data_IF_235836947254
#
_entry.id   IF_235836947254
#
_cell.length_a   1.000
_cell.length_b   1.000
_cell.length_c   1.000
_cell.angle_alpha   90.00
_cell.angle_beta   90.00
_cell.angle_gamma   90.00
#
_symmetry.space_group_name_H-M   'P 1'
#
loop_
_entity.id
_entity.type
_entity.pdbx_description
1 polymer ?
#
# COMPACT_ATOMS: atom_id res chain seq x y z
N UNK A 1 0.79 7.55 -14.00
CA UNK A 1 -0.19 8.58 -13.22
C UNK A 1 1.34 9.33 -12.40
N UNK A 2 1.73 8.63 -11.77
CA UNK A 2 2.85 9.32 -10.32
C UNK A 2 3.89 10.09 -11.38
N UNK A 3 4.63 9.69 -12.13
CA UNK A 3 6.12 10.62 -12.97
C UNK A 3 5.10 11.80 -13.52
N UNK A 4 3.82 11.48 -14.19
CA UNK A 4 3.65 12.77 -14.64
C UNK A 4 2.71 13.93 -13.45
N UNK A 5 2.58 13.54 -12.52
CA UNK A 5 2.29 14.16 -11.57
C UNK A 5 3.36 14.84 -10.88
N UNK A 6 4.72 14.34 -10.53
CA UNK A 6 5.99 14.49 -10.22
C UNK A 6 6.41 15.15 -10.93
N UNK A 7 6.74 15.29 -12.51
CA UNK A 7 7.26 15.98 -13.52
C UNK A 7 6.45 17.36 -13.70
N UNK A 8 4.64 17.49 -13.39
CA UNK A 8 4.48 18.81 -13.45
C UNK A 8 4.32 19.56 -12.60
N UNK A 9 4.88 19.00 -11.24
CA UNK A 9 4.93 19.74 -9.35
C UNK A 9 6.53 20.30 -9.72
N UNK A 10 6.94 19.40 -10.25
CA UNK A 10 8.70 20.61 -10.62
C UNK A 10 8.33 22.00 -12.03
N UNK A 11 7.98 21.07 -13.01
CA UNK A 11 7.93 22.18 -13.58
C UNK A 11 6.79 23.34 -12.49
N UNK A 12 5.92 23.08 -11.89
CA UNK A 12 5.12 24.25 -11.21
C UNK A 12 6.01 25.30 -10.46
N UNK A 13 7.11 24.67 -9.71
CA UNK A 13 8.10 24.68 -8.39
C UNK A 13 8.90 25.72 -9.29
N UNK A 14 9.44 25.41 -10.40
CA UNK A 14 10.83 25.63 -10.55
C UNK A 14 10.07 27.06 -12.12
N UNK A 15 8.80 27.15 -12.34
CA UNK A 15 8.06 28.19 -13.38
C UNK A 15 8.89 27.60 -14.95
N UNK A 16 9.23 26.79 -15.15
CA UNK A 16 9.42 25.99 -16.33
C UNK A 16 8.38 25.17 -16.92
N UNK A 17 9.11 24.96 -18.19
CA UNK A 17 7.83 23.93 -18.84
C UNK A 17 7.72 22.38 -18.33
N UNK A 18 6.79 21.52 -18.73
CA UNK A 18 6.82 19.81 -18.29
C UNK A 18 7.56 19.54 -18.79
N UNK A 19 8.29 18.65 -17.72
CA UNK A 19 9.70 17.58 -18.38
C UNK A 19 8.68 16.61 -19.25
N UNK A 20 9.39 16.16 -20.13
CA UNK A 20 8.86 14.58 -20.58
C UNK A 20 8.87 13.58 -19.99
N UNK A 21 7.67 13.18 -19.90
CA UNK A 21 7.65 11.96 -19.36
C UNK A 21 7.50 10.57 -19.98
N UNK A 22 8.67 9.69 -19.60
CA UNK A 22 8.52 8.65 -20.41
C UNK A 22 8.30 7.35 -19.15
N UNK A 23 7.45 6.16 -19.61
CA UNK A 23 6.75 5.01 -18.81
C UNK A 23 7.51 3.88 -19.64
N UNK A 24 8.62 2.69 -19.03
CA UNK A 24 9.05 1.97 -19.05
C UNK A 24 8.46 1.02 -18.91
N UNK A 25 7.52 -0.01 -19.42
CA UNK A 25 7.07 -1.53 -19.03
C UNK A 25 7.83 -2.34 -18.35
N UNK A 26 9.14 -2.63 -18.85
CA UNK A 26 9.78 -3.26 -18.00
C UNK A 26 10.47 -3.50 -16.59
N UNK A 27 10.45 -1.75 -16.49
CA UNK A 27 11.14 -1.06 -14.81
C UNK A 27 9.50 -1.17 -14.68
N UNK A 28 8.52 -0.72 -14.60
CA UNK A 28 7.31 -0.77 -13.96
C UNK A 28 7.35 -2.43 -13.83
N UNK A 29 7.40 -3.23 -14.56
CA UNK A 29 6.89 -4.78 -14.34
C UNK A 29 7.86 -5.36 -13.36
N UNK A 30 9.09 -5.00 -13.00
CA UNK A 30 10.14 -4.75 -12.73
C UNK A 30 9.41 -4.51 -10.73
N UNK A 31 9.42 -3.48 -11.00
CA UNK A 31 8.74 -2.59 -9.73
C UNK A 31 7.18 -3.08 -8.81
N UNK A 32 6.67 -3.43 -9.95
CA UNK A 32 5.26 -4.30 -9.34
C UNK A 32 6.00 -5.42 -8.44
N UNK A 33 6.70 -6.53 -8.86
CA UNK A 33 7.53 -7.76 -7.76
C UNK A 33 8.35 -7.34 -7.78
N UNK A 34 8.79 -6.50 -6.74
CA UNK A 34 9.96 -5.84 -6.52
C UNK A 34 10.14 -6.40 -5.54
N UNK A 35 9.24 -7.74 -4.72
CA UNK A 35 9.70 -8.29 -3.33
C UNK A 35 10.27 -9.49 -3.83
N UNK A 36 10.05 -10.12 -5.00
CA UNK A 36 10.77 -11.07 -6.03
C UNK A 36 12.21 -11.12 -5.97
N UNK A 37 12.36 -9.51 -6.53
CA UNK A 37 13.80 -9.34 -6.75
C UNK A 37 14.67 -9.27 -5.24
N UNK A 38 14.18 -8.56 -4.53
CA UNK A 38 14.76 -8.25 -3.39
C UNK A 38 15.79 -9.46 -3.11
N UNK A 39 16.86 -9.21 -2.15
CA UNK A 39 17.48 -10.28 -1.48
C UNK A 39 18.46 -9.13 -0.75
N UNK A 40 18.44 -9.74 0.98
CA UNK A 40 19.05 -9.16 1.74
C UNK A 40 20.33 -9.80 2.46
N UNK A 41 21.34 -10.11 1.98
CA UNK A 41 22.68 -10.46 2.11
C UNK A 41 22.38 -11.63 1.31
N UNK A 42 22.15 -11.72 0.00
CA UNK A 42 21.77 -12.98 -1.04
C UNK A 42 21.01 -13.20 -0.25
N UNK A 43 19.89 -13.60 0.81
CA UNK A 43 18.80 -14.49 0.60
C UNK A 43 17.37 -14.03 0.73
N UNK A 44 16.31 -14.48 -0.05
CA UNK A 44 15.36 -13.66 -0.33
C UNK A 44 14.49 -14.13 0.58
N UNK A 45 13.53 -12.92 0.79
CA UNK A 45 12.27 -12.77 1.43
C UNK A 45 11.29 -14.41 1.16
N UNK A 46 10.83 -14.26 2.41
CA UNK A 46 9.59 -15.67 2.61
C UNK A 46 8.27 -14.53 1.89
N UNK A 47 7.55 -15.51 1.18
CA UNK A 47 6.11 -14.32 0.48
C UNK A 47 4.93 -14.51 1.38
N UNK A 48 4.62 -15.53 1.58
CA UNK A 48 3.31 -16.36 2.28
C UNK A 48 3.64 -17.30 3.08
N UNK A 49 2.44 -17.59 3.94
CA UNK A 49 2.06 -18.33 5.21
C UNK A 49 1.47 -19.65 4.21
N UNK A 50 2.05 -20.64 4.90
CA UNK A 50 1.20 -21.54 3.97
C UNK A 50 -0.75 -21.61 4.01
N UNK A 51 -1.29 -21.19 4.92
CA UNK A 51 -2.50 -21.01 5.51
C UNK A 51 -2.81 -19.72 5.08
N UNK A 52 -2.17 -19.14 3.76
CA UNK A 52 -2.74 -18.27 3.04
C UNK A 52 -3.06 -18.83 1.69
N UNK A 53 -4.35 -19.42 1.15
CA UNK A 53 -4.29 -20.05 0.09
C UNK A 53 -5.68 -19.75 -0.20
N UNK A 54 -5.93 -19.96 -1.38
CA UNK A 54 -7.52 -19.94 -1.93
C UNK A 54 -7.87 -22.25 -1.63
N UNK A 55 -8.80 -22.07 -1.07
CA UNK A 55 -9.60 -23.28 -0.65
C UNK A 55 -10.64 -23.62 -1.00
N UNK A 56 -10.71 -24.80 -1.78
CA UNK A 56 -13.27 -25.22 -2.38
C UNK A 56 -13.23 -25.11 -0.44
N UNK A 57 -14.75 -24.49 -1.23
CA UNK A 57 -16.07 -24.60 0.11
C UNK A 57 -16.63 -25.54 -0.68
N UNK A 58 -17.98 -26.04 0.26
CA UNK A 58 -18.97 -26.88 -0.16
C UNK A 58 -19.81 -26.15 -1.66
N UNK A 59 -19.65 -24.73 -1.77
CA UNK A 59 -20.57 -24.48 -2.58
C UNK A 59 -19.56 -23.15 -3.53
N UNK A 60 -18.00 -23.57 -3.20
CA UNK A 60 -17.10 -22.37 -4.34
C UNK A 60 -16.02 -22.48 -4.09
N UNK A 61 -15.46 -21.26 -3.19
CA UNK A 61 -13.72 -21.15 -2.87
C UNK A 61 -13.56 -20.15 -1.89
N UNK A 62 -12.87 -20.28 -1.23
CA UNK A 62 -12.68 -19.10 0.30
C UNK A 62 -11.15 -18.59 -0.34
N UNK A 63 -10.89 -17.28 -0.12
CA UNK A 63 -9.38 -16.69 -0.02
C UNK A 63 -9.35 -16.45 1.79
N UNK A 64 -8.59 -17.13 2.01
CA UNK A 64 -7.97 -17.33 3.39
C UNK A 64 -6.62 -16.21 3.19
N UNK A 65 -6.23 -15.43 4.43
CA UNK A 65 -4.90 -14.74 4.94
C UNK A 65 -4.64 -14.76 6.55
N UNK A 66 -3.61 -15.27 6.22
CA UNK A 66 -2.68 -15.87 7.62
C UNK A 66 -1.57 -15.83 7.73
N UNK A 67 -1.10 -14.81 6.91
CA UNK A 67 0.55 -14.63 6.87
C UNK A 67 1.23 -13.82 7.98
N UNK A 68 0.42 -13.34 9.14
CA UNK A 68 1.01 -12.78 10.40
C UNK A 68 0.24 -14.15 11.47
N UNK A 69 1.15 -14.27 12.70
CA UNK A 69 1.08 -14.95 13.55
C UNK A 69 -0.07 -15.31 14.15
N UNK A 70 -1.23 -13.79 14.29
CA UNK A 70 -2.30 -13.60 14.98
C UNK A 70 -3.22 -13.91 14.41
N UNK A 71 -3.30 -13.20 12.77
CA UNK A 71 -4.04 -13.76 11.40
C UNK A 71 -4.45 -15.73 11.41
N UNK A 72 -3.27 -15.68 11.80
CA UNK A 72 -3.34 -17.46 11.42
C UNK A 72 -3.72 -18.14 12.73
N UNK A 73 -3.74 -17.20 14.00
CA UNK A 73 -4.08 -18.30 15.32
C UNK A 73 -6.04 -17.42 15.29
N UNK A 74 -6.58 -16.32 14.41
CA UNK A 74 -7.95 -16.32 14.48
C UNK A 74 -8.22 -17.15 13.38
N UNK A 75 -7.77 -17.58 12.42
CA UNK A 75 -8.41 -18.33 11.27
C UNK A 75 -8.26 -19.67 12.05
N UNK A 76 -7.36 -20.40 12.47
CA UNK A 76 -7.86 -21.80 13.56
C UNK A 76 -8.65 -21.98 14.53
N UNK A 77 -8.60 -20.90 15.14
CA UNK A 77 -9.66 -20.91 16.76
C UNK A 77 -10.82 -20.48 15.99
N UNK A 78 -11.23 -19.46 15.09
CA UNK A 78 -12.66 -19.74 14.58
C UNK A 78 -13.26 -20.83 13.63
N UNK A 79 -12.43 -21.52 13.28
CA UNK A 79 -12.83 -22.91 13.00
C UNK A 79 -12.82 -24.11 13.35
N UNK A 80 -12.15 -24.04 15.06
CA UNK A 80 -12.30 -25.50 15.63
C UNK A 80 -11.39 -25.82 15.83
N UNK A 81 -10.06 -25.41 14.77
CA UNK A 81 -8.72 -26.55 14.67
C UNK A 81 -7.72 -25.83 15.66
N UNK A 82 -6.81 -27.04 16.11
CA UNK A 82 -6.36 -26.97 17.10
C UNK A 82 -5.18 -26.94 16.72
N UNK A 83 -4.66 -25.81 17.39
CA UNK A 83 -3.13 -25.65 16.66
C UNK A 83 -2.22 -26.73 17.11
N UNK A 84 -1.96 -28.01 16.40
CA UNK A 84 -1.44 -28.92 17.34
C UNK A 84 0.03 -29.23 16.01
N UNK A 85 0.98 -28.29 15.95
CA UNK A 85 1.81 -28.77 14.67
C UNK A 85 2.60 -27.60 13.83
N UNK A 86 2.89 -27.85 12.46
CA UNK A 86 3.68 -27.32 11.59
C UNK A 86 2.52 -27.25 10.24
N UNK A 87 2.69 -25.96 9.75
CA UNK A 87 1.42 -25.29 8.81
C UNK A 87 0.75 -26.25 7.41
N UNK A 88 2.26 -27.40 7.41
CA UNK A 88 1.85 -28.40 6.33
C UNK A 88 0.32 -29.24 6.65
N UNK A 89 0.99 -29.87 8.09
CA UNK A 89 -0.41 -30.58 8.82
C UNK A 89 -1.90 -30.34 8.77
N UNK A 90 -1.31 -28.79 9.44
CA UNK A 90 -2.45 -28.34 9.49
C UNK A 90 -3.50 -28.08 8.08
N UNK A 91 -2.22 -27.68 6.83
CA UNK A 91 -3.40 -27.05 5.58
C UNK A 91 -3.90 -28.48 4.90
N UNK A 92 -3.99 -29.58 5.39
CA UNK A 92 -5.23 -30.92 5.03
C UNK A 92 -5.87 -31.03 6.03
N UNK A 93 -5.75 -30.41 7.16
CA UNK A 93 -7.24 -30.51 8.63
C UNK A 93 -8.13 -29.07 8.15
N UNK A 94 -7.32 -27.93 7.66
CA UNK A 94 -8.34 -26.78 6.81
C UNK A 94 -8.69 -27.05 5.61
N UNK A 95 -8.33 -27.84 5.02
CA UNK A 95 -8.98 -28.13 3.39
C UNK A 95 -10.23 -28.95 4.06
N UNK A 96 -10.29 -29.22 4.23
CA UNK A 96 -10.84 -30.97 5.30
C UNK A 96 -12.14 -30.25 6.18
N UNK A 97 -11.81 -29.04 6.79
CA UNK A 97 -12.74 -28.19 7.15
C UNK A 97 -13.78 -27.28 6.29
N UNK A 98 -12.87 -26.74 5.51
CA UNK A 98 -13.50 -25.67 4.47
C UNK A 98 -14.29 -26.37 3.46
N UNK A 99 -14.24 -27.40 2.96
CA UNK A 99 -14.73 -28.23 2.04
C UNK A 99 -15.89 -28.74 2.61
N UNK A 100 -16.44 -28.84 4.24
CA UNK A 100 -17.86 -29.31 4.36
C UNK A 100 -18.70 -27.59 4.41
N UNK A 101 -18.13 -26.60 4.58
CA UNK A 101 -18.75 -25.20 4.94
C UNK A 101 -18.87 -24.61 3.20
N UNK A 102 -20.18 -23.83 3.36
CA UNK A 102 -20.73 -23.13 2.69
C UNK A 102 -19.18 -21.73 2.31
N UNK A 103 -19.02 -20.89 1.34
CA UNK A 103 -17.51 -20.12 1.28
C UNK A 103 -18.15 -18.76 1.58
N UNK A 104 -19.28 -18.37 1.80
CA UNK A 104 -19.89 -17.23 2.53
C UNK A 104 -19.80 -17.17 4.13
N UNK A 105 -20.56 -18.81 4.60
CA UNK A 105 -20.41 -18.82 5.77
C UNK A 105 -19.03 -19.18 6.91
N UNK A 106 -18.18 -19.50 6.16
CA UNK A 106 -16.68 -19.02 6.03
C UNK A 106 -16.12 -17.51 6.23
N UNK A 107 -16.57 -17.06 5.32
CA UNK A 107 -15.82 -15.61 5.24
C UNK A 107 -16.83 -14.86 6.52
N UNK A 108 -17.20 -15.40 7.16
CA UNK A 108 -18.81 -14.04 8.09
C UNK A 108 -18.00 -14.62 9.46
N UNK A 109 -17.61 -16.29 9.85
CA UNK A 109 -17.34 -16.92 10.95
C UNK A 109 -15.67 -16.57 10.73
N UNK A 110 -14.63 -16.12 10.11
CA UNK A 110 -13.36 -16.02 10.24
C UNK A 110 -13.87 -14.54 10.43
N UNK A 111 -14.29 -13.43 9.73
CA UNK A 111 -14.16 -11.92 10.58
C UNK A 111 -14.62 -11.92 11.25
N UNK A 112 -15.63 -12.31 11.55
CA UNK A 112 -16.58 -12.16 13.48
C UNK A 112 -15.35 -12.46 14.66
N UNK A 113 -14.52 -13.74 14.75
CA UNK A 113 -13.41 -14.03 14.84
C UNK A 113 -12.29 -13.09 15.03
N UNK A 114 -12.18 -12.01 14.01
CA UNK A 114 -10.76 -11.21 13.61
C UNK A 114 -10.07 -11.81 13.29
N UNK A 115 -10.20 -13.03 12.23
CA UNK A 115 -10.02 -13.76 10.94
C UNK A 115 -9.90 -12.81 10.07
N UNK A 116 -9.45 -13.38 8.58
CA UNK A 116 -9.37 -12.81 7.41
C UNK A 116 -9.64 -13.64 6.36
N UNK A 117 -10.95 -14.15 5.60
CA UNK A 117 -11.41 -15.00 4.80
C UNK A 117 -12.31 -14.12 4.20
N UNK A 118 -12.38 -14.51 2.91
CA UNK A 118 -13.43 -13.94 1.70
C UNK A 118 -13.50 -14.96 0.77
N UNK A 119 -14.96 -15.27 0.49
CA UNK A 119 -15.58 -16.00 -0.12
C UNK A 119 -15.48 -15.08 -1.89
N UNK A 120 -14.78 -15.97 -2.56
CA UNK A 120 -14.49 -16.11 -3.94
C UNK A 120 -15.71 -15.32 -4.89
N UNK A 121 -15.62 -14.12 -5.75
CA UNK A 121 -16.74 -13.78 -6.27
C UNK A 121 -16.93 -14.36 -7.53
N UNK A 122 -18.11 -15.03 -7.97
CA UNK A 122 -17.59 -16.00 -9.10
C UNK A 122 -18.05 -14.97 -10.31
N UNK A 123 -18.57 -13.89 -10.03
CA UNK A 123 -18.61 -12.88 -11.68
C UNK A 123 -17.82 -11.43 -10.86
N UNK A 124 -17.56 -10.50 -11.81
CA UNK A 124 -17.05 -9.22 -11.20
C UNK A 124 -17.85 -8.47 -10.50
N UNK A 125 -17.42 -7.80 -9.34
CA UNK A 125 -18.11 -6.58 -8.84
C UNK A 125 -18.41 -5.80 -9.49
N UNK A 126 -19.66 -5.26 -8.72
CA UNK A 126 -20.70 -4.00 -9.82
C UNK A 126 -19.33 -2.44 -9.42
N UNK A 127 -19.05 -1.89 -10.88
CA UNK A 127 -18.24 -0.77 -10.67
C UNK A 127 -17.99 0.26 -9.50
N UNK A 128 -16.95 0.32 -9.10
CA UNK A 128 -16.84 1.93 -7.97
C UNK A 128 -16.71 2.93 -8.11
N UNK A 129 -17.47 4.01 -7.95
CA UNK A 129 -17.32 5.40 -9.08
C UNK A 129 -17.02 6.18 -8.53
N UNK A 130 -15.32 5.80 -7.70
CA UNK A 130 -14.01 7.15 -8.20
C UNK A 130 -13.27 6.24 -7.80
N UNK A 131 -11.90 6.23 -8.32
CA UNK A 131 -10.23 5.92 -8.41
C UNK A 131 -10.04 6.48 -7.52
N UNK A 132 -10.46 7.77 -7.35
CA UNK A 132 -9.83 8.78 -6.27
C UNK A 132 -10.82 9.44 -5.96
N UNK A 133 -11.20 9.85 -4.54
CA UNK A 133 -12.17 10.65 -4.37
C UNK A 133 -11.14 11.47 -3.59
N UNK A 134 -11.17 12.94 -3.73
CA UNK A 134 -10.64 14.46 -3.71
C UNK A 134 -12.14 15.42 -2.80
N UNK A 135 -11.63 16.01 -1.86
CA UNK A 135 -11.87 17.27 -1.14
C UNK A 135 -11.20 18.30 -0.74
N UNK A 136 -11.39 19.60 -1.15
CA UNK A 136 -11.08 20.67 -0.81
C UNK A 136 -11.53 21.01 0.95
N UNK A 137 -10.62 21.68 1.38
CA UNK A 137 -11.38 21.72 3.10
C UNK A 137 -10.44 23.01 3.24
N UNK A 138 -11.81 24.34 4.31
CA UNK A 138 -11.09 25.46 4.38
C UNK A 138 -10.53 26.20 3.44
N UNK A 139 -10.43 27.81 3.56
CA UNK A 139 -9.58 28.68 3.39
C UNK A 139 -8.17 28.95 3.92
N UNK A 140 -6.93 28.52 3.36
CA UNK A 140 -5.86 29.06 4.01
C UNK A 140 -5.30 29.72 2.98
N UNK A 141 -3.76 30.48 2.85
CA UNK A 141 -3.48 31.19 2.19
C UNK A 141 -2.16 30.38 1.02
N UNK A 142 -2.20 30.42 -0.65
CA UNK A 142 -1.24 29.47 -0.35
C UNK A 142 0.26 29.40 0.25
N UNK A 143 0.33 28.15 -0.31
CA UNK A 143 1.58 27.35 0.82
C UNK A 143 2.86 27.17 -0.63
N UNK A 144 3.80 28.77 -0.47
CA UNK A 144 4.55 28.38 -1.71
C UNK A 144 5.82 27.51 -1.38
N UNK A 145 6.23 26.54 -2.33
CA UNK A 145 7.54 25.79 -1.77
C UNK A 145 8.55 26.84 -3.07
N UNK A 146 9.97 27.09 -2.32
CA UNK A 146 10.68 27.03 -3.17
C UNK A 146 10.99 26.21 -4.54
N UNK A 147 11.82 27.03 -5.79
CA UNK A 147 12.32 26.32 -6.26
C UNK A 147 13.45 25.06 -5.82
N UNK A 148 13.14 24.09 -6.43
CA UNK A 148 13.77 22.51 -6.07
C UNK A 148 14.30 21.67 -7.36
N UNK A 149 15.41 21.32 -7.03
CA UNK A 149 15.94 19.96 -8.36
C UNK A 149 15.20 18.63 -8.28
N UNK A 150 13.68 18.34 -7.20
CA UNK A 150 13.27 17.03 -6.79
C UNK A 150 12.04 17.36 -6.62
N UNK A 151 10.84 17.00 -7.33
CA UNK A 151 9.89 17.72 -7.23
C UNK A 151 9.25 17.56 -5.72
N UNK A 152 9.47 16.92 -4.24
CA UNK A 152 8.61 17.50 -3.65
C UNK A 152 9.76 17.29 -2.73
N UNK A 153 10.91 17.60 -3.11
CA UNK A 153 12.10 18.57 -1.78
C UNK A 153 11.37 19.28 -0.95
N UNK A 154 11.74 19.00 0.42
CA UNK A 154 11.65 20.36 1.69
C UNK A 154 9.74 19.61 1.79
N UNK A 155 8.93 18.70 1.79
CA UNK A 155 7.47 18.28 1.76
C UNK A 155 8.05 16.93 3.20
N UNK A 156 7.37 17.81 4.24
CA UNK A 156 7.22 16.51 5.23
C UNK A 156 6.07 15.88 5.06
N UNK A 157 6.36 14.21 5.11
CA UNK A 157 4.94 13.46 5.08
C UNK A 157 5.15 12.37 6.43
N UNK A 158 4.37 12.36 7.17
CA UNK A 158 3.59 11.49 8.48
C UNK A 158 3.23 10.47 8.00
N UNK A 159 4.40 8.88 7.91
CA UNK A 159 3.60 7.71 7.07
C UNK A 159 3.09 6.71 8.27
N UNK A 160 2.00 7.08 8.57
CA UNK A 160 0.91 5.75 9.33
C UNK A 160 0.40 4.86 8.37
N UNK A 161 1.02 4.13 7.51
CA UNK A 161 1.05 3.15 6.93
C UNK A 161 1.69 2.02 7.11
N UNK A 162 0.96 0.69 6.75
CA UNK A 162 1.52 -0.36 6.46
C UNK A 162 1.73 -1.34 5.44
N UNK A 163 2.47 -2.35 5.15
CA UNK A 163 2.31 -3.76 4.68
C UNK A 163 2.76 -3.19 3.14
N UNK A 164 2.04 -2.80 2.08
CA UNK A 164 2.38 -2.29 0.74
C UNK A 164 1.72 -1.17 0.17
N UNK A 165 0.50 -1.03 -0.23
CA UNK A 165 -0.18 -0.04 -1.09
C UNK A 165 0.72 1.44 0.00
N UNK A 166 0.37 1.57 0.79
CA UNK A 166 0.55 3.27 1.53
C UNK A 166 2.07 3.27 1.93
N UNK A 167 3.19 2.23 2.00
CA UNK A 167 4.35 2.56 2.07
C UNK A 167 5.25 2.46 0.85
N UNK A 168 4.68 2.13 -0.79
CA UNK A 168 4.58 2.07 -1.79
C UNK A 168 4.44 3.40 -2.10
N UNK A 169 3.18 4.18 -2.10
CA UNK A 169 3.12 5.07 -2.01
C UNK A 169 4.10 6.26 -1.05
N UNK A 170 4.52 6.37 -0.22
CA UNK A 170 5.54 6.57 0.50
C UNK A 170 6.64 6.75 0.16
N UNK A 171 7.25 5.34 0.19
CA UNK A 171 8.68 5.74 -0.50
C UNK A 171 8.95 6.06 -2.36
N UNK A 172 7.61 6.62 -2.58
CA UNK A 172 7.70 6.91 -4.08
C UNK A 172 7.74 8.87 -3.62
N UNK A 173 6.90 9.13 -2.77
CA UNK A 173 7.17 10.48 -2.32
C UNK A 173 8.93 10.75 -1.88
N UNK A 174 9.18 9.89 -0.92
CA UNK A 174 10.57 9.91 -0.47
C UNK A 174 11.80 9.77 -2.01
N UNK A 175 11.79 9.35 -2.89
CA UNK A 175 11.91 9.26 -4.04
C UNK A 175 12.49 10.55 -4.63
N UNK A 176 10.54 11.07 -4.54
CA UNK A 176 11.05 12.92 -5.12
C UNK A 176 11.38 13.49 -4.27
N UNK A 177 12.05 13.07 -3.11
CA UNK A 177 12.73 14.35 -2.05
C UNK A 177 11.63 14.28 -0.80
N UNK A 178 10.68 14.00 -0.56
CA UNK A 178 10.04 14.46 0.38
C UNK A 178 10.73 13.93 1.91
N UNK A 179 10.61 14.56 3.34
CA UNK A 179 11.44 13.87 3.96
C UNK A 179 10.09 13.08 4.56
N UNK A 180 10.36 11.81 4.53
CA UNK A 180 9.08 10.64 4.84
C UNK A 180 9.58 10.09 6.45
N UNK A 181 9.01 10.42 7.55
CA UNK A 181 8.71 9.53 8.49
C UNK A 181 8.08 8.38 8.70
N UNK A 182 7.87 7.49 8.61
CA UNK A 182 7.08 6.06 9.40
C UNK A 182 7.35 6.20 10.41
N UNK A 183 5.93 6.31 10.82
CA UNK A 183 5.42 6.13 12.35
C UNK A 183 4.90 4.90 12.90
N UNK A 184 4.91 3.85 13.47
CA UNK A 184 4.52 2.63 13.95
C UNK A 184 4.12 2.33 15.48
N UNK A 185 3.30 2.03 16.11
CA UNK A 185 3.09 1.75 17.17
C UNK A 185 4.04 0.23 18.09
N UNK A 186 4.87 0.48 18.67
CA UNK A 186 5.99 -0.65 19.10
C UNK A 186 4.90 -2.00 19.51
N UNK A 187 3.67 -1.82 19.52
CA UNK A 187 2.79 -2.96 19.90
C UNK A 187 2.28 -3.97 18.42
N UNK A 188 2.81 -3.54 17.77
CA UNK A 188 2.28 -3.85 16.17
C UNK A 188 3.41 -3.88 15.39
N UNK A 189 4.46 -4.93 15.71
CA UNK A 189 5.89 -4.85 14.41
C UNK A 189 5.40 -5.16 13.29
N UNK A 190 6.16 -4.85 12.36
CA UNK A 190 6.11 -4.75 11.02
C UNK A 190 7.09 -5.99 10.14
N UNK A 191 6.65 -6.76 9.43
CA UNK A 191 7.26 -7.75 8.63
C UNK A 191 9.19 -7.30 8.36
N UNK A 192 10.06 -7.50 8.87
CA UNK A 192 11.74 -6.85 8.40
C UNK A 192 11.53 -6.92 7.24
N UNK A 193 11.24 -8.10 5.85
CA UNK A 193 11.20 -8.13 5.12
C UNK A 193 10.67 -7.52 3.78
N UNK A 194 9.67 -6.98 4.49
CA UNK A 194 8.27 -5.90 4.05
C UNK A 194 8.90 -4.53 4.42
N UNK A 195 9.21 -4.36 5.25
CA UNK A 195 10.02 -3.30 5.53
C UNK A 195 11.75 -2.63 4.87
N UNK A 196 12.35 -3.65 4.46
CA UNK A 196 13.34 -3.93 3.55
C UNK A 196 13.15 -3.47 2.30
N UNK A 197 12.24 -4.22 1.96
CA UNK A 197 11.40 -3.36 0.05
C UNK A 197 11.39 -2.48 0.35
N UNK A 198 10.46 -1.73 0.82
CA UNK A 198 9.01 -0.53 1.16
C UNK A 198 9.53 0.71 1.66
N UNK A 199 10.67 0.55 2.60
CA UNK A 199 11.04 2.00 3.51
C UNK A 199 12.54 2.33 2.78
N UNK A 200 12.65 1.85 1.62
CA UNK A 200 13.79 2.60 0.83
C UNK A 200 13.27 4.53 0.69
N UNK A 201 14.19 4.56 0.77
CA UNK A 201 14.46 6.83 0.89
C UNK A 201 13.79 7.06 2.16
N UNK A 202 13.28 5.91 3.71
CA UNK A 202 12.38 6.24 4.56
C UNK A 202 13.05 6.72 5.27
N UNK A 203 12.77 7.17 7.05
CA UNK A 203 13.02 6.98 8.19
C UNK A 203 11.74 6.24 8.95
N UNK A 204 12.18 5.63 9.97
CA UNK A 204 11.32 4.77 10.87
C UNK A 204 11.31 5.01 12.33
N UNK A 205 10.53 5.43 12.80
CA UNK A 205 10.21 5.50 14.31
C UNK A 205 8.86 4.98 14.88
N UNK A 206 9.28 4.28 16.47
CA UNK A 206 8.04 3.96 17.10
C UNK A 206 7.54 4.73 18.25
N UNK A 207 6.29 5.33 18.17
CA UNK A 207 5.47 5.47 18.80
C UNK A 207 4.34 5.15 19.93
N UNK A 208 4.52 4.99 21.04
CA UNK A 208 2.97 4.67 21.90
C UNK A 208 2.17 5.94 21.74
N UNK A 209 1.05 6.26 21.43
CA UNK A 209 0.48 7.32 21.91
C UNK A 209 -0.49 7.30 22.67
N UNK A 210 -0.22 6.34 23.55
CA UNK A 210 -0.91 5.94 25.35
C UNK A 210 -0.01 6.83 26.28
N UNK A 211 1.17 6.79 25.67
CA UNK A 211 2.67 7.86 26.67
C UNK A 211 2.28 8.78 26.35
N UNK A 212 2.25 9.68 27.17
CA UNK A 212 2.37 10.97 27.32
C UNK A 212 3.35 12.04 26.43
N UNK A 213 4.41 11.29 26.56
CA UNK A 213 5.74 11.77 25.96
C UNK A 213 5.44 11.32 24.33
N UNK A 214 5.45 10.49 24.18
CA UNK A 214 5.48 9.94 22.93
C UNK A 214 4.36 10.41 21.94
N UNK A 215 3.29 10.86 22.59
CA UNK A 215 1.93 11.39 22.11
C UNK A 215 2.52 12.91 22.11
N UNK A 216 3.06 13.70 22.99
CA UNK A 216 3.76 15.31 22.74
C UNK A 216 4.49 14.83 21.73
N UNK A 217 5.44 14.21 21.07
CA UNK A 217 6.48 14.38 20.48
C UNK A 217 5.75 13.91 19.30
N UNK A 218 4.25 12.71 18.95
CA UNK A 218 3.52 12.73 17.93
C UNK A 218 3.08 13.95 17.28
N UNK A 219 2.98 14.88 18.44
CA UNK A 219 1.91 16.06 17.77
C UNK A 219 2.91 17.14 17.32
N UNK A 220 3.96 17.31 17.95
CA UNK A 220 5.18 17.67 16.97
C UNK A 220 5.45 18.01 15.85
N UNK A 221 5.88 16.77 15.56
CA UNK A 221 5.76 16.00 14.08
C UNK A 221 4.60 16.39 13.49
N UNK A 222 3.63 15.68 14.23
CA UNK A 222 2.08 15.97 12.67
C UNK A 222 2.13 17.92 13.17
N UNK A 223 1.96 18.69 13.94
CA UNK A 223 2.11 19.98 13.69
C UNK A 223 3.13 20.81 12.63
N UNK A 224 4.39 20.01 12.37
CA UNK A 224 4.97 20.23 11.23
C UNK A 224 4.59 19.79 9.81
N UNK A 225 3.98 18.60 10.03
CA UNK A 225 3.64 17.76 8.72
C UNK A 225 2.81 18.85 7.50
N UNK A 226 3.55 18.44 6.44
CA UNK A 226 2.95 18.94 5.00
C UNK A 226 1.82 17.92 4.79
N UNK A 227 1.62 16.32 4.93
CA UNK A 227 1.38 15.34 4.46
C UNK A 227 1.26 13.89 5.53
N UNK A 228 -0.36 13.91 5.72
CA UNK A 228 -0.61 12.38 6.36
C UNK A 228 -0.89 11.60 5.67
N UNK A 229 -0.57 10.82 5.55
CA UNK A 229 -0.86 8.96 5.00
C UNK A 229 -0.98 8.31 5.73
N UNK A 230 -2.54 7.51 6.02
CA UNK A 230 -2.74 6.72 6.60
C UNK A 230 -3.61 5.31 5.97
N UNK A 231 -2.58 4.30 5.83
CA UNK A 231 -3.47 3.00 5.84
C UNK A 231 -4.53 1.92 6.29
N UNK A 232 -5.11 2.48 7.54
CA UNK A 232 -5.74 1.30 8.30
C UNK A 232 -7.46 1.66 7.66
N UNK A 233 -7.44 0.97 8.44
CA UNK A 233 -9.72 0.82 8.32
C UNK A 233 -10.23 2.20 8.45
N UNK A 234 -11.07 2.61 7.67
CA UNK A 234 -11.96 3.96 7.68
C UNK A 234 -12.12 4.33 9.60
N UNK A 235 -12.04 5.09 10.40
CA UNK A 235 -12.16 5.27 11.82
C UNK A 235 -11.28 4.43 12.48
N UNK A 236 -10.39 3.80 12.01
CA UNK A 236 -9.49 3.23 13.23
C UNK A 236 -8.27 4.23 14.05
N UNK A 237 -8.17 5.46 13.31
CA UNK A 237 -7.42 6.32 13.88
C UNK A 237 -8.31 7.62 14.54
N UNK A 238 -9.32 7.35 14.82
CA UNK A 238 -10.17 8.45 15.28
C UNK A 238 -10.29 9.16 16.49
N UNK A 239 -10.43 7.58 17.16
CA UNK A 239 -9.68 7.72 18.78
C UNK A 239 -8.61 8.10 18.74
N UNK A 240 -7.40 8.72 18.18
CA UNK A 240 -6.04 9.62 18.52
C UNK A 240 -6.13 10.97 18.03
N UNK A 241 -7.87 11.47 17.28
CA UNK A 241 -7.73 12.41 16.70
C UNK A 241 -7.19 12.55 15.47
N UNK A 242 -6.63 11.51 15.08
CA UNK A 242 -6.66 11.33 13.34
C UNK A 242 -7.84 11.23 12.37
N UNK A 243 -9.27 11.85 12.74
CA UNK A 243 -10.35 11.93 11.70
C UNK A 243 -9.72 13.32 10.74
N UNK A 244 -10.33 12.71 9.52
CA UNK A 244 -9.50 13.59 8.31
C UNK A 244 -10.24 15.31 8.92
N UNK A 245 -11.07 15.23 9.43
CA UNK A 245 -12.56 16.68 9.47
C UNK A 245 -11.18 17.29 10.68
N UNK A 246 -10.94 16.78 12.03
CA UNK A 246 -10.55 17.49 13.06
C UNK A 246 -9.23 17.59 12.66
N UNK A 247 -8.06 17.00 11.45
CA UNK A 247 -6.98 17.24 11.70
C UNK A 247 -6.87 18.51 10.07
N UNK A 248 -8.14 18.46 9.48
CA UNK A 248 -8.02 19.79 8.31
C UNK A 248 -8.67 20.83 9.02
N UNK A 249 -8.92 20.61 10.57
CA UNK A 249 -9.94 21.64 11.35
C UNK A 249 -8.66 22.46 11.97
N UNK A 250 -7.48 21.69 12.75
CA UNK A 250 -6.45 21.57 13.05
C UNK A 250 -5.20 22.45 12.11
N UNK A 251 -4.98 21.82 11.08
CA UNK A 251 -4.10 22.02 10.01
C UNK A 251 -4.85 22.55 8.77
N UNK A 252 -4.98 23.64 8.66
CA UNK A 252 -5.84 24.27 7.56
C UNK A 252 -5.07 23.92 5.95
N UNK A 253 -4.22 23.64 5.97
CA UNK A 253 -2.98 23.44 4.81
C UNK A 253 -2.98 22.18 4.73
N UNK A 254 -2.90 21.00 5.46
CA UNK A 254 -2.69 19.44 5.43
C UNK A 254 -3.00 18.99 4.26
N UNK A 255 -2.37 17.92 4.07
CA UNK A 255 -2.59 16.84 2.72
C UNK A 255 -3.33 15.45 3.55
N UNK A 256 -4.45 15.59 3.79
CA UNK A 256 -4.95 13.72 4.50
C UNK A 256 -4.63 13.21 3.66
N UNK A 257 -4.26 11.74 3.58
CA UNK A 257 -4.57 10.84 2.59
C UNK A 257 -4.39 9.59 2.80
N UNK A 258 -5.96 8.95 2.79
CA UNK A 258 -6.40 7.83 2.90
C UNK A 258 -6.21 6.96 2.05
N UNK A 259 -6.17 5.42 2.48
CA UNK A 259 -6.38 3.99 1.39
C UNK A 259 -7.17 3.16 2.83
N UNK A 260 -7.75 2.49 1.69
CA UNK A 260 -8.36 1.41 2.60
C UNK A 260 -8.55 -0.14 1.35
N UNK A 261 -8.66 -1.30 2.29
CA UNK A 261 -9.00 -2.75 1.23
C UNK A 261 -10.35 -2.36 0.34
N UNK A 262 -10.85 -2.18 0.82
CA UNK A 262 -12.45 -2.16 0.15
C UNK A 262 -13.11 -0.67 -0.93
N UNK A 263 -14.30 -0.24 -0.14
CA UNK A 263 -14.71 0.94 -0.28
C UNK A 263 -14.96 1.82 1.17
N UNK A 264 -15.47 3.43 0.78
CA UNK A 264 -15.38 4.01 1.66
C UNK A 264 -16.86 3.64 2.35
N UNK A 265 -17.99 3.41 1.90
CA UNK A 265 -19.29 2.96 2.22
C UNK A 265 -19.27 1.30 1.59
N UNK A 266 -21.13 0.61 2.33
CA UNK A 266 -21.32 -0.38 2.10
C UNK A 266 -20.63 -1.70 2.76
N UNK A 267 -21.58 -2.71 2.82
CA UNK A 267 -20.99 -3.80 4.20
C UNK A 267 -19.71 -4.24 4.82
N UNK A 268 -18.87 -3.76 3.72
CA UNK A 268 -17.08 -4.21 3.73
C UNK A 268 -16.31 -2.92 3.95
N UNK A 269 -16.80 -1.78 4.48
CA UNK A 269 -16.33 -0.50 4.33
C UNK A 269 -15.67 -0.56 5.93
N UNK A 270 -15.79 -1.17 7.16
CA UNK A 270 -15.09 -1.44 8.29
C UNK A 270 -14.16 -2.49 7.91
N UNK A 271 -14.00 -3.63 7.07
CA UNK A 271 -13.31 -4.93 7.45
C UNK A 271 -11.79 -4.68 6.62
N UNK A 272 -11.07 -5.17 7.49
CA UNK A 272 -10.09 -5.50 7.25
C UNK A 272 -9.77 -5.74 5.69
N UNK A 273 -8.84 -6.24 5.03
CA UNK A 273 -8.80 -6.18 3.73
C UNK A 273 -6.88 -6.39 3.80
N UNK A 274 -6.58 -7.17 2.46
CA UNK A 274 -4.95 -7.45 1.65
C UNK A 274 -5.67 -7.70 0.21
N UNK A 275 -4.77 -7.14 -0.61
CA UNK A 275 -4.63 -6.93 -1.92
C UNK A 275 -5.43 -8.48 -2.68
N UNK A 276 -4.85 -9.89 -2.07
CA UNK A 276 -4.62 -10.85 -2.40
C UNK A 276 -6.79 -11.33 -1.99
N UNK A 277 -6.81 -10.58 -0.47
CA UNK A 277 -8.53 -10.39 -0.85
C UNK A 277 -9.81 -10.12 -1.89
N UNK A 278 -8.91 -8.64 -1.89
CA UNK A 278 -9.74 -7.81 -2.75
C UNK A 278 -9.46 -8.97 -4.22
N UNK A 279 -8.74 -9.33 -4.70
CA UNK A 279 -8.95 -10.31 -5.81
C UNK A 279 -9.86 -11.12 -6.25
N UNK A 280 -10.02 -11.78 -4.88
CA UNK A 280 -11.19 -12.62 -4.84
C UNK A 280 -12.63 -11.99 -4.77
N UNK A 281 -12.47 -10.99 -3.89
CA UNK A 281 -13.63 -10.73 -3.55
C UNK A 281 -14.73 -9.39 -4.58
N UNK A 282 -13.46 -9.25 -5.85
CA UNK A 282 -14.18 -8.64 -6.77
C UNK A 282 -14.21 -9.71 -7.93
N UNK A 283 -13.79 -10.46 -7.90
CA UNK A 283 -14.34 -11.40 -9.28
C UNK A 283 -12.96 -11.56 -10.26
N UNK A 284 -11.62 -10.89 -9.93
CA UNK A 284 -10.25 -11.00 -9.91
C UNK A 284 -10.36 -12.26 -10.35
N UNK A 285 -9.75 -12.95 -8.94
CA UNK A 285 -9.49 -14.32 -8.40
C UNK A 285 -10.26 -15.14 -10.01
N UNK A 286 -11.64 -15.25 -9.76
CA UNK A 286 -12.49 -15.84 -10.98
C UNK A 286 -12.07 -15.68 -12.32
N UNK A 287 -11.55 -14.45 -12.92
CA UNK A 287 -11.32 -14.28 -13.99
C UNK A 287 -9.94 -14.83 -14.85
N UNK A 288 -8.64 -14.81 -13.31
CA UNK A 288 -7.38 -15.08 -13.30
C UNK A 288 -7.59 -16.76 -13.16
N UNK A 289 -9.36 -17.10 -12.96
CA UNK A 289 -9.15 -19.12 -12.37
C UNK A 289 -8.23 -19.77 -13.83
N UNK A 290 -7.21 -20.59 -13.53
CA UNK A 290 -7.04 -21.45 -14.12
C UNK A 290 -8.37 -22.60 -15.26
N UNK A 291 -7.26 -23.21 -16.05
CA UNK A 291 -8.32 -24.52 -16.40
C UNK A 291 -8.80 -25.50 -16.03
N UNK A 292 -9.08 -25.42 -14.83
CA UNK A 292 -9.48 -26.79 -14.14
C UNK A 292 -10.08 -25.60 -13.01
N UNK A 293 -10.42 -24.48 -13.01
CA UNK A 293 -11.43 -23.49 -12.32
C UNK A 293 -11.10 -23.17 -10.81
N UNK A 294 -9.82 -23.94 -10.81
CA UNK A 294 -9.37 -23.23 -9.63
C UNK A 294 -8.93 -21.69 -9.42
N UNK A 295 -9.33 -20.58 -8.77
CA UNK A 295 -8.96 -19.33 -8.88
C UNK A 295 -7.55 -19.21 -8.71
N UNK A 296 -7.24 -18.31 -9.65
CA UNK A 296 -5.98 -17.65 -10.01
C UNK A 296 -5.74 -16.05 -9.09
N UNK A 297 -4.67 -15.48 -9.08
CA UNK A 297 -4.19 -14.23 -9.07
C UNK A 297 -3.49 -13.26 -10.09
N UNK A 298 -3.33 -11.65 -10.26
CA UNK A 298 -2.73 -11.33 -10.79
C UNK A 298 -1.20 -11.32 -10.77
N UNK A 299 -0.17 -11.07 -11.60
CA UNK A 299 0.97 -11.37 -11.59
C UNK A 299 1.60 -10.92 -10.42
N UNK A 300 1.16 -9.71 -10.02
CA UNK A 300 1.78 -9.38 -8.52
C UNK A 300 0.90 -8.46 -7.99
N UNK A 301 1.36 -8.48 -6.62
CA UNK A 301 0.38 -7.06 -5.97
C UNK A 301 -0.02 -5.98 -6.28
N UNK A 302 -0.79 -6.15 -7.57
CA UNK A 302 -1.18 -5.09 -8.64
C UNK A 302 -1.66 -4.23 -8.26
N UNK A 303 -3.01 -4.64 -7.40
CA UNK A 303 -3.93 -3.50 -6.47
C UNK A 303 -3.06 -3.04 -5.26
N UNK A 304 -2.14 -3.16 -4.59
CA UNK A 304 -1.23 -2.54 -3.37
C UNK A 304 -0.63 -1.61 -4.27
N UNK A 305 0.49 -2.01 -5.10
CA UNK A 305 1.34 -1.24 -6.33
C UNK A 305 0.45 -0.44 -6.86
N UNK A 306 -0.26 -0.71 -7.33
CA UNK A 306 -1.18 0.33 -8.06
C UNK A 306 -2.02 1.71 -7.40
N UNK A 307 -2.96 0.83 -6.20
CA UNK A 307 -3.26 1.96 -5.25
C UNK A 307 -1.94 2.92 -5.26
N UNK A 308 -0.97 2.51 -4.29
CA UNK A 308 0.19 3.51 -4.22
C UNK A 308 1.14 4.56 -4.98
N UNK A 309 1.01 4.10 -6.35
CA UNK A 309 1.36 4.77 -7.40
C UNK A 309 0.38 5.91 -7.22
N UNK A 310 -1.22 5.62 -7.50
CA UNK A 310 -1.91 6.59 -7.58
C UNK A 310 -2.17 7.55 -6.29
N UNK A 311 -2.06 6.69 -5.54
CA UNK A 311 -1.83 7.89 -4.05
C UNK A 311 -1.04 9.00 -3.51
N UNK A 312 0.41 8.13 -4.23
CA UNK A 312 1.62 9.06 -4.19
C UNK A 312 1.14 10.16 -5.68
N UNK A 313 0.45 10.10 -6.14
CA UNK A 313 0.24 11.15 -7.99
C UNK A 313 -0.73 12.12 -6.97
N UNK A 314 -2.09 11.53 -6.08
CA UNK A 314 -2.80 12.63 -5.64
C UNK A 314 -1.86 13.14 -4.55
N UNK A 315 -1.39 13.07 -3.73
CA UNK A 315 -0.89 13.58 -3.01
C UNK A 315 -0.05 14.48 -4.26
N UNK A 316 0.53 14.40 -4.85
CA UNK A 316 1.60 15.41 -5.35
C UNK A 316 0.87 16.79 -6.70
N UNK A 317 -0.43 15.73 -6.63
CA UNK A 317 -1.37 16.85 -7.60
C UNK A 317 -1.80 17.67 -6.44
N UNK A 318 -2.58 17.65 -5.45
CA UNK A 318 -2.90 17.91 -4.27
C UNK A 318 -2.05 19.12 -3.68
N UNK A 319 -0.68 18.73 -3.47
CA UNK A 319 0.83 19.51 -2.86
C UNK A 319 0.72 20.67 -4.13
N UNK A 320 0.70 20.64 -5.46
CA UNK A 320 1.28 21.06 -6.39
C UNK A 320 -0.82 22.30 -6.17
N UNK A 321 -1.71 21.66 -6.51
CA UNK A 321 -3.00 22.55 -5.89
C UNK A 321 -3.03 23.61 -5.08
N UNK A 322 -2.26 23.36 -3.94
CA UNK A 322 -1.97 23.76 -2.48
C UNK A 322 -1.14 25.04 -3.34
N UNK A 323 -0.08 25.00 -4.29
CA UNK A 323 0.94 26.05 -4.21
C UNK A 323 -0.13 27.22 -5.10
N UNK A 324 -1.66 27.13 -5.10
CA UNK A 324 -2.35 28.05 -5.82
C UNK A 324 -3.64 28.56 -5.63
N UNK A 325 -4.15 27.61 -5.25
CA UNK A 325 -5.36 27.84 -4.50
C UNK A 325 -5.41 27.68 -2.81
N UNK A 326 -4.54 27.19 -1.96
CA UNK A 326 -4.25 26.88 -0.62
C UNK A 326 -5.37 26.38 -0.08
N UNK A 327 -5.78 26.10 1.23
CA UNK A 327 -6.58 25.47 1.91
C UNK A 327 -5.80 23.06 2.02
N UNK A 328 -6.49 22.80 2.85
CA UNK A 328 -6.46 21.75 2.93
C UNK A 328 -6.61 20.58 2.02
N UNK A 329 -6.28 19.29 1.94
CA UNK A 329 -7.12 18.35 0.83
C UNK A 329 -7.38 16.91 1.65
N UNK A 330 -8.25 16.11 1.31
CA UNK A 330 -8.54 15.04 2.26
C UNK A 330 -8.57 14.06 0.53
N UNK A 331 -7.45 13.31 0.47
CA UNK A 331 -7.82 12.00 -0.45
C UNK A 331 -7.75 11.00 -0.01
N UNK A 332 -8.78 9.88 -0.89
CA UNK A 332 -9.53 8.52 -0.26
C UNK A 332 -9.02 7.63 -1.59
N UNK A 333 -8.49 6.95 -1.48
CA UNK A 333 -7.92 5.80 -2.70
C UNK A 333 -8.38 4.58 -1.80
N UNK A 334 -8.77 3.25 -2.93
CA UNK A 334 -8.63 1.98 -2.25
C UNK A 334 -8.94 0.52 -3.24
N UNK A 335 -8.05 -0.17 -2.56
CA UNK A 335 -7.59 -1.31 -3.62
C UNK A 335 -9.08 -1.54 -4.39
N UNK A 336 -10.09 -1.63 -3.97
CA UNK A 336 -11.28 -2.18 -4.28
C UNK A 336 -11.86 -1.03 -5.59
N UNK A 337 -11.52 0.03 -5.57
CA UNK A 337 -11.26 0.87 -6.55
C UNK A 337 -10.27 1.15 -7.68
N UNK A 338 -9.32 0.73 -7.26
CA UNK A 338 -8.36 0.11 -8.17
C UNK A 338 -8.66 -0.91 -9.18
N UNK A 339 -9.03 -2.33 -7.97
CA UNK A 339 -9.75 -3.42 -8.94
C UNK A 339 -10.86 -3.16 -9.59
N UNK A 340 -11.58 -2.45 -9.30
CA UNK A 340 -13.00 -1.64 -10.16
C UNK A 340 -12.24 -1.07 -11.69
N UNK A 341 -11.45 -0.49 -11.63
CA UNK A 341 -10.56 0.40 -12.44
C UNK A 341 -9.82 -0.64 -13.86
N UNK A 342 -9.29 -1.50 -13.71
CA UNK A 342 -8.96 -2.82 -13.72
C UNK A 342 -9.58 -3.58 -14.93
N UNK A 343 -10.71 -4.14 -13.55
CA UNK A 343 -12.06 -4.35 -14.47
C UNK A 343 -13.20 -3.91 -15.43
N UNK A 344 -12.80 -3.03 -15.51
CA UNK A 344 -14.38 -1.75 -16.29
C UNK A 344 -13.38 -0.69 -16.99
N UNK A 345 -12.54 0.11 -16.37
CA UNK A 345 -12.17 0.75 -17.72
C UNK A 345 -11.17 1.42 -17.97
N UNK A 346 -10.05 0.06 -18.06
CA UNK A 346 -9.10 -1.07 -19.00
C UNK A 346 -9.24 -1.80 -19.81
N UNK A 347 -9.08 -1.41 -21.15
CA UNK A 347 -9.04 -2.55 -22.14
C UNK A 347 -7.77 -3.60 -22.02
N UNK A 348 -8.08 -5.27 -21.73
CA UNK A 348 -6.96 -5.69 -21.76
C UNK A 348 -6.42 -6.17 -23.37
N UNK A 349 -5.51 -5.53 -23.78
CA UNK A 349 -4.78 -5.91 -24.75
C UNK A 349 -3.98 -7.51 -24.73
N UNK A 350 -4.71 -8.39 -25.87
CA UNK A 350 -3.93 -9.55 -25.68
C UNK A 350 -2.55 -9.49 -25.85
N UNK A 351 -1.78 -10.54 -25.26
CA UNK A 351 -0.14 -10.63 -24.75
C UNK A 351 -0.14 -10.97 -26.56
N UNK A 352 1.20 -10.26 -26.93
CA UNK A 352 1.38 -11.21 -28.23
C UNK A 352 2.60 -11.63 -28.48
N UNK A 353 2.16 -13.16 -28.22
CA UNK A 353 3.98 -14.42 -28.28
C UNK A 353 3.45 -15.14 -26.99
N UNK A 354 4.87 -15.81 -26.57
CA UNK A 354 5.17 -16.14 -25.56
C UNK A 354 5.19 -14.75 -24.27
N UNK A 355 4.71 -15.12 -23.14
CA UNK A 355 4.44 -14.17 -22.33
C UNK A 355 6.01 -12.79 -22.27
N UNK A 356 5.72 -11.82 -22.87
CA UNK A 356 6.90 -10.57 -23.15
C UNK A 356 8.17 -11.17 -22.24
N UNK A 357 8.98 -12.37 -22.20
CA UNK A 357 10.29 -11.83 -21.17
C UNK A 357 10.94 -11.10 -21.66
N UNK A 358 10.71 -10.04 -20.02
CA UNK A 358 11.97 -8.10 -20.41
C UNK A 358 13.06 -9.00 -19.49
N UNK A 359 14.44 -8.46 -19.90
CA UNK A 359 15.22 -8.70 -19.25
C UNK A 359 14.71 -7.76 -17.52
N UNK A 360 14.62 -8.47 -16.66
CA UNK A 360 14.76 -7.69 -15.34
C UNK A 360 15.94 -6.87 -14.50
N UNK A 361 17.15 -7.74 -15.10
CA UNK A 361 18.53 -7.44 -14.99
C UNK A 361 18.76 -6.41 -14.58
N UNK A 362 18.88 -5.32 -15.54
CA UNK A 362 18.67 -4.12 -16.00
C UNK A 362 17.94 -3.07 -15.03
N UNK A 363 17.23 -3.39 -14.40
CA UNK A 363 16.16 -2.40 -13.51
C UNK A 363 16.71 -3.11 -12.13
N UNK A 364 17.26 -3.64 -11.68
CA UNK A 364 17.82 -4.30 -10.51
C UNK A 364 18.99 -3.34 -10.24
N UNK A 365 19.16 -2.79 -8.84
CA UNK A 365 20.75 -2.47 -8.19
C UNK A 365 20.92 -2.92 -7.16
N UNK A 366 22.36 -2.66 -6.56
CA UNK A 366 22.46 -3.06 -5.29
C UNK A 366 23.09 -1.63 -4.21
N UNK A 367 22.40 -2.08 -3.07
CA UNK A 367 22.60 -0.44 -2.18
C UNK A 367 22.86 -1.39 -0.79
N UNK A 368 24.39 -0.80 0.20
CA UNK A 368 24.55 -1.16 1.14
C UNK A 368 23.80 -0.51 2.47
N UNK A 369 23.31 -1.64 3.44
CA UNK A 369 22.33 -0.99 4.41
C UNK A 369 22.79 -1.85 5.43
N UNK A 370 21.99 -1.16 6.46
CA UNK A 370 22.18 -1.74 7.72
C UNK A 370 21.38 -3.27 8.42
N UNK A 371 21.21 -3.73 6.82
CA UNK A 371 20.66 -5.11 6.88
C UNK A 371 21.28 -6.10 5.70
N UNK A 372 22.67 -5.33 6.29
CA UNK A 372 23.64 -5.94 4.75
C UNK A 372 23.28 -5.18 3.02
N UNK A 373 24.29 -6.01 2.28
CA UNK A 373 23.97 -5.77 1.15
C UNK A 373 22.67 -6.04 0.18
N UNK A 374 21.84 -5.00 -0.22
CA UNK A 374 20.32 -5.42 -0.70
C UNK A 374 20.53 -5.91 -2.21
N UNK A 375 20.00 -6.41 -2.98
CA UNK A 375 19.43 -6.57 -4.23
C UNK A 375 18.32 -5.98 -4.37
N UNK A 376 18.01 -4.93 -5.26
CA UNK A 376 16.46 -4.57 -5.43
C UNK A 376 16.28 -3.75 -6.81
N UNK A 377 15.00 -4.03 -6.83
CA UNK A 377 14.10 -3.07 -7.62
C UNK A 377 14.56 -1.49 -7.91
N UNK A 378 15.00 -0.98 -8.90
CA UNK A 378 15.32 0.47 -9.15
C UNK A 378 13.81 1.19 -8.98
N UNK A 379 13.32 2.63 -8.77
CA UNK A 379 12.15 2.66 -9.23
C UNK A 379 11.61 3.01 -10.46
N UNK A 380 11.01 2.96 -11.14
CA UNK A 380 9.52 2.95 -11.64
C UNK A 380 9.00 4.49 -12.12
N UNK A 381 9.46 5.36 -11.73
CA UNK A 381 9.36 7.10 -11.88
C UNK A 381 10.36 7.83 -12.75
N UNK A 382 9.65 7.93 -13.87
CA UNK A 382 10.80 8.51 -15.02
C UNK A 382 10.05 9.61 -15.81
N UNK A 383 10.92 10.74 -15.84
CA UNK A 383 10.80 12.15 -16.54
C UNK A 383 12.09 12.83 -16.97
N UNK A 384 12.29 13.61 -17.31
CA UNK A 384 13.48 14.09 -17.86
C UNK A 384 13.79 14.92 -16.36
N UNK A 385 15.41 14.32 -15.92
CA UNK A 385 15.81 14.83 -14.73
C UNK A 385 15.37 14.17 -13.33
N UNK A 386 14.61 13.02 -13.53
CA UNK A 386 14.10 12.16 -12.14
C UNK A 386 15.41 11.28 -11.26
N UNK A 387 15.20 11.52 -10.42
CA UNK A 387 16.11 10.62 -9.75
C UNK A 387 16.00 9.00 -9.89
N UNK A 388 17.30 8.41 -10.53
CA UNK A 388 17.11 7.17 -10.87
C UNK A 388 17.55 6.38 -9.97
N UNK A 389 17.55 6.73 -8.40
CA UNK A 389 17.67 5.38 -7.58
C UNK A 389 17.25 6.24 -6.53
N UNK A 390 16.87 4.95 -5.04
CA UNK A 390 16.91 5.60 -4.53
C UNK A 390 17.31 6.33 -3.28
N UNK A 391 17.42 7.08 -2.66
CA UNK A 391 18.68 8.04 -2.00
C UNK A 391 19.08 7.49 -0.87
N UNK A 392 18.48 6.94 -0.07
CA UNK A 392 19.09 6.10 0.89
C UNK A 392 18.64 4.69 1.23
N UNK A 393 19.10 3.56 1.58
CA UNK A 393 18.51 2.47 1.72
C UNK A 393 17.89 2.51 3.15
N UNK A 394 16.67 1.30 3.26
CA UNK A 394 15.75 1.52 4.90
C UNK A 394 16.80 1.99 5.78
N UNK A 395 16.27 2.27 6.90
CA UNK A 395 16.83 2.73 8.29
C UNK A 395 16.43 1.20 8.93
N UNK A 396 16.86 0.91 10.00
CA UNK A 396 16.16 -0.32 10.52
C UNK A 396 15.07 0.22 11.02
N UNK A 397 13.72 -0.56 11.12
CA UNK A 397 12.56 -0.52 11.41
C UNK A 397 12.85 0.11 12.81
N UNK A 398 11.86 1.46 13.14
CA UNK A 398 11.68 1.96 14.67
C UNK A 398 12.20 2.51 14.99
N UNK A 399 13.69 2.68 14.83
CA UNK A 399 15.11 2.95 15.14
C UNK A 399 15.99 5.17 14.97
N UNK A 400 15.22 5.25 14.27
CA UNK A 400 15.23 6.86 14.10
C UNK A 400 14.55 7.21 15.10
N UNK A 401 14.92 8.71 15.21
CA UNK A 401 14.28 9.42 16.25
C UNK A 401 13.33 9.91 15.46
N UNK A 402 12.37 10.79 16.80
CA UNK A 402 10.73 10.86 15.86
C UNK A 402 11.38 12.79 15.95
N UNK A 403 11.74 12.96 14.91
CA UNK A 403 11.82 14.28 14.33
C UNK A 403 12.23 14.12 12.88
N UNK A 404 11.87 15.71 12.71
CA UNK A 404 11.94 15.84 11.04
C UNK A 404 13.52 16.19 10.82
N UNK A 405 14.01 15.55 9.90
CA UNK A 405 15.67 15.74 9.28
C UNK A 405 15.69 16.82 8.67
#
# INVERSE_FOLDING_TARGET
>A
MASLAAAEMLALRNRVPVPAVRVNEAAVATAFVSERHLRIAGRAPTSFAPLSGFWQAADGWVRTHANYPHHRARLLSSLGIADTGGDQALAGVLSKELSSRPAGEVQETVYAAGGLAVAVASTPAAAVPALVQTRHVGQSGPRLLAPASVPAQDVRVLDLTRVLAGPVATRTLALLGADVLRVDAPQLPEDPDTHTDTGMGKRSTLLDLSSPGDRHAFEDLLGQADVVVTGYRPGALDRHGLAPDALLDRYPGLVVAQLCAWDWSGPWAERRGFDSLVQAGTGIAAIEATADGRPGVLPAQALDHGTGYLLAAAVLRALSDRLNTGGGRHLRLSLAGTASWLLHDIRPTPAQGEADTYDSGVWLTETESSYGLLRHALPPVHFNGAPVNWDHAPTRWGTDSPNWA
#
